data_IF_045120187911
#
_entry.id   IF_045120187911
#
_cell.length_a   1.000
_cell.length_b   1.000
_cell.length_c   1.000
_cell.angle_alpha   90.00
_cell.angle_beta   90.00
_cell.angle_gamma   90.00
#
_symmetry.space_group_name_H-M   'P 1'
#
loop_
_entity.id
_entity.type
_entity.pdbx_description
1 polymer ?
#
# COMPACT_ATOMS: atom_id res chain seq x y z
N UNK A 1 -5.16 -3.79 -11.58
CA UNK A 1 -6.62 -2.97 -11.75
C UNK A 1 -6.58 -2.68 -10.38
N UNK A 2 -6.78 -1.17 -10.20
CA UNK A 2 -6.65 -0.39 -8.64
C UNK A 2 -7.92 -0.19 -8.20
N UNK A 3 -8.09 -0.63 -6.90
CA UNK A 3 -9.04 -0.43 -6.17
C UNK A 3 -9.73 0.96 -6.01
N UNK A 4 -10.91 1.47 -6.31
CA UNK A 4 -11.67 2.77 -6.03
C UNK A 4 -12.40 2.62 -5.15
N UNK A 5 -12.78 3.95 -4.10
CA UNK A 5 -13.72 4.34 -4.11
C UNK A 5 -14.20 5.60 -4.31
N UNK A 6 -15.75 6.27 -4.78
CA UNK A 6 -15.81 7.40 -5.01
C UNK A 6 -17.34 7.79 -4.28
N UNK A 7 -17.36 8.78 -3.73
CA UNK A 7 -19.13 9.46 -3.13
C UNK A 7 -19.46 10.24 -3.48
N UNK A 8 -20.25 10.27 -4.33
CA UNK A 8 -20.49 11.58 -4.89
C UNK A 8 -22.03 11.24 -5.59
N UNK A 9 -23.01 12.33 -5.38
CA UNK A 9 -24.55 12.47 -5.74
C UNK A 9 -25.69 11.37 -5.08
N UNK A 10 -25.47 11.22 -3.29
CA UNK A 10 -25.95 10.17 -2.78
C UNK A 10 -25.70 9.14 -3.35
N UNK A 11 -24.49 8.62 -3.67
CA UNK A 11 -24.06 7.42 -3.97
C UNK A 11 -22.68 7.00 -3.58
N UNK A 12 -22.38 5.76 -3.22
CA UNK A 12 -20.84 5.21 -2.93
C UNK A 12 -20.83 4.32 -4.26
N UNK A 13 -20.05 4.32 -5.32
CA UNK A 13 -19.29 4.20 -6.32
C UNK A 13 -18.05 3.08 -5.77
N UNK A 14 -17.87 1.88 -6.30
CA UNK A 14 -16.86 0.82 -5.41
C UNK A 14 -16.36 0.69 -6.86
N UNK A 15 -15.11 0.73 -7.13
CA UNK A 15 -14.47 0.08 -8.46
C UNK A 15 -13.33 -1.02 -7.80
N UNK A 16 -13.46 -2.70 -8.01
CA UNK A 16 -12.69 -3.84 -7.26
C UNK A 16 -12.60 -4.67 -8.37
N UNK A 17 -11.71 -5.45 -8.52
CA UNK A 17 -11.38 -6.57 -9.15
C UNK A 17 -11.91 -7.90 -8.80
N UNK A 18 -12.94 -8.72 -9.49
CA UNK A 18 -13.75 -9.29 -9.45
C UNK A 18 -13.02 -10.71 -8.74
N UNK A 19 -13.60 -10.95 -7.51
CA UNK A 19 -13.35 -11.97 -6.70
C UNK A 19 -14.79 -12.40 -6.18
N UNK A 20 -14.80 -13.68 -5.88
CA UNK A 20 -16.31 -14.43 -5.32
C UNK A 20 -16.17 -14.00 -3.83
N UNK A 21 -15.13 -14.03 -3.21
CA UNK A 21 -15.69 -13.27 -1.60
C UNK A 21 -16.20 -11.50 -1.69
N UNK A 22 -15.37 -10.85 -2.10
CA UNK A 22 -15.47 -9.41 -1.60
C UNK A 22 -16.99 -9.44 -2.36
N UNK A 23 -17.15 -9.84 -4.15
CA UNK A 23 -18.27 -9.92 -4.73
C UNK A 23 -19.46 -10.61 -4.01
N UNK A 24 -19.82 -11.08 -3.20
CA UNK A 24 -20.68 -11.75 -2.56
C UNK A 24 -20.54 -10.69 -1.33
N UNK A 25 -20.34 -10.41 -0.91
CA UNK A 25 -20.20 -9.45 0.29
C UNK A 25 -20.40 -8.05 -0.14
N UNK A 26 -20.58 -7.47 -1.51
CA UNK A 26 -20.96 -6.56 -2.10
C UNK A 26 -22.46 -6.44 -1.78
N UNK A 27 -22.55 -7.93 -2.73
CA UNK A 27 -23.85 -8.40 -3.11
C UNK A 27 -24.63 -8.44 -1.37
N UNK A 28 -24.43 -8.76 -0.73
CA UNK A 28 -25.08 -8.75 0.93
C UNK A 28 -25.19 -7.30 1.44
N UNK A 29 -24.16 -6.50 1.24
CA UNK A 29 -24.75 -5.35 1.74
C UNK A 29 -25.46 -4.15 0.82
N UNK A 30 -26.14 -4.85 0.14
CA UNK A 30 -27.00 -4.17 -0.97
C UNK A 30 -26.43 -3.28 -2.10
N UNK A 31 -25.18 -3.44 -2.69
CA UNK A 31 -24.83 -3.18 -3.67
C UNK A 31 -25.00 -3.82 -5.05
N UNK A 32 -25.60 -2.91 -6.20
CA UNK A 32 -25.86 -3.28 -7.30
C UNK A 32 -24.51 -3.03 -8.44
N UNK A 33 -24.01 -3.82 -9.02
CA UNK A 33 -23.36 -3.90 -10.08
C UNK A 33 -23.80 -3.02 -11.21
N UNK A 34 -23.51 -1.65 -11.66
CA UNK A 34 -23.84 -1.26 -13.04
C UNK A 34 -23.09 -1.50 -13.99
N UNK A 35 -24.00 -2.36 -15.02
CA UNK A 35 -23.40 -3.34 -16.03
C UNK A 35 -23.08 -2.61 -17.22
N UNK A 36 -22.67 -1.05 -17.23
CA UNK A 36 -22.23 -0.38 -18.29
C UNK A 36 -20.38 0.09 -17.96
N UNK A 37 -20.69 0.09 -16.52
CA UNK A 37 -19.01 0.68 -15.93
C UNK A 37 -18.38 -0.47 -15.18
N UNK A 38 -19.21 -1.89 -14.76
CA UNK A 38 -18.63 -2.74 -14.14
C UNK A 38 -18.25 -2.05 -12.65
N UNK A 39 -18.40 -1.41 -12.07
CA UNK A 39 -18.27 -1.00 -10.89
C UNK A 39 -20.19 -1.10 -9.45
N UNK A 40 -19.52 -1.58 -8.47
CA UNK A 40 -20.78 -1.21 -7.51
C UNK A 40 -21.13 -0.26 -7.30
N UNK A 41 -22.45 -0.07 -6.91
CA UNK A 41 -23.61 1.07 -6.41
C UNK A 41 -23.62 1.07 -5.32
N UNK A 42 -23.96 1.36 -4.14
CA UNK A 42 -24.78 1.68 -2.91
C UNK A 42 -25.44 3.14 -2.93
N UNK A 43 -26.53 3.01 -1.82
CA UNK A 43 -26.64 4.16 -1.48
C UNK A 43 -26.08 5.22 -0.43
N UNK A 44 -26.25 6.14 -0.48
CA UNK A 44 -25.11 6.78 0.91
C UNK A 44 -25.48 6.86 2.20
N UNK A 45 -24.81 5.46 2.37
CA UNK A 45 -25.29 5.92 3.94
C UNK A 45 -23.84 5.19 4.87
N UNK A 46 -23.69 6.12 5.72
CA UNK A 46 -22.13 5.96 6.40
C UNK A 46 -21.61 4.61 6.79
N UNK A 47 -22.71 3.91 7.35
CA UNK A 47 -22.50 2.47 7.96
C UNK A 47 -22.16 1.22 7.22
N UNK A 48 -22.94 1.75 5.45
CA UNK A 48 -22.72 0.59 4.27
C UNK A 48 -21.48 1.32 3.94
N UNK A 49 -20.59 2.83 3.86
CA UNK A 49 -19.14 3.08 3.53
C UNK A 49 -18.34 1.84 4.36
N UNK A 50 -18.35 2.51 5.83
CA UNK A 50 -17.58 1.79 6.75
C UNK A 50 -17.74 0.07 6.38
N UNK A 51 -18.56 -0.51 6.22
CA UNK A 51 -18.58 -1.55 5.93
C UNK A 51 -17.81 -2.12 4.60
N UNK A 52 -17.76 -1.06 3.56
CA UNK A 52 -17.37 -1.20 2.01
C UNK A 52 -15.90 -1.60 2.40
N UNK A 53 -15.40 -0.33 3.32
CA UNK A 53 -14.23 0.33 3.21
C UNK A 53 -13.25 -0.47 4.87
N UNK A 54 -14.38 -1.65 5.04
CA UNK A 54 -13.46 -2.87 6.18
C UNK A 54 -13.50 -4.10 5.06
N UNK A 55 -14.44 -4.66 4.15
CA UNK A 55 -14.24 -5.53 3.42
C UNK A 55 -12.94 -5.04 2.45
N UNK A 56 -13.04 -4.29 1.68
CA UNK A 56 -11.94 -3.85 0.82
C UNK A 56 -10.63 -3.71 1.46
N UNK A 57 -10.51 -3.19 2.49
CA UNK A 57 -9.12 -3.83 3.76
C UNK A 57 -9.13 -4.91 4.10
N UNK A 58 -10.00 -6.22 4.30
CA UNK A 58 -9.81 -7.27 4.71
C UNK A 58 -9.39 -8.00 3.42
N UNK A 59 -10.21 -7.90 2.30
CA UNK A 59 -9.88 -9.05 1.21
C UNK A 59 -9.01 -8.03 -0.37
N UNK A 60 -8.42 -6.69 0.08
CA UNK A 60 -7.82 -6.53 -0.98
C UNK A 60 -6.21 -5.21 -0.34
N UNK A 61 -6.17 -5.57 1.12
CA UNK A 61 -5.84 -4.25 1.89
C UNK A 61 -6.07 -2.58 1.46
N UNK A 62 -7.24 -2.60 1.09
CA UNK A 62 -7.64 -1.02 0.81
C UNK A 62 -7.55 0.07 1.90
N UNK A 63 -6.99 0.42 1.97
CA UNK A 63 -6.26 1.96 2.96
C UNK A 63 -7.90 2.99 2.13
N UNK A 64 -8.70 3.81 2.69
CA UNK A 64 -9.00 4.97 2.20
C UNK A 64 -8.38 6.18 2.84
N UNK A 65 -7.26 6.02 3.21
CA UNK A 65 -6.28 7.52 3.34
C UNK A 65 -5.63 7.53 2.84
N UNK A 66 -5.26 8.86 1.86
CA UNK A 66 -4.69 9.26 1.62
C UNK A 66 -3.14 9.56 2.27
N UNK A 67 -3.16 9.96 3.33
CA UNK A 67 -2.61 9.56 4.35
C UNK A 67 -1.61 8.34 4.90
N UNK A 68 -0.96 7.66 4.10
CA UNK A 68 0.46 6.71 4.09
C UNK A 68 1.60 7.36 3.85
N UNK A 69 2.28 6.56 4.77
CA UNK A 69 3.24 6.87 5.07
C UNK A 69 4.89 5.40 4.79
N UNK A 70 5.94 5.51 4.82
CA UNK A 70 6.92 4.27 4.51
C UNK A 70 6.99 4.20 6.05
N UNK A 71 7.06 3.12 6.52
CA UNK A 71 7.61 2.58 7.79
C UNK A 71 8.43 1.69 7.87
N UNK A 72 8.77 1.20 9.09
CA UNK A 72 9.77 0.83 9.86
C UNK A 72 9.07 -0.40 10.81
N UNK A 73 9.04 -1.49 10.50
CA UNK A 73 8.48 -2.39 11.36
C UNK A 73 9.31 -3.48 11.91
N UNK A 74 9.44 -3.44 13.52
CA UNK A 74 9.92 -4.56 13.93
C UNK A 74 9.23 -5.60 15.20
N UNK A 75 9.83 -6.53 14.67
CA UNK A 75 8.81 -8.13 15.08
C UNK A 75 9.66 -7.73 16.73
N UNK A 76 8.51 -7.64 17.87
CA UNK A 76 8.87 -8.06 19.17
C UNK A 76 8.80 -9.10 19.82
N UNK A 77 8.22 -10.30 19.11
CA UNK A 77 8.24 -11.45 19.47
C UNK A 77 8.41 -12.72 17.81
N UNK A 78 8.25 -13.85 18.38
CA UNK A 78 8.37 -14.90 16.98
C UNK A 78 7.04 -14.35 16.92
N UNK A 79 6.38 -14.24 15.53
CA UNK A 79 4.77 -14.65 14.97
C UNK A 79 4.69 -15.82 13.72
N UNK A 80 3.59 -16.55 14.13
CA UNK A 80 3.25 -17.78 13.48
C UNK A 80 2.19 -18.11 12.75
N UNK A 81 1.41 -17.87 11.79
CA UNK A 81 0.54 -18.17 11.39
C UNK A 81 0.74 -19.54 11.01
N UNK A 82 -0.65 -20.25 11.14
CA UNK A 82 -0.77 -21.71 10.57
C UNK A 82 -1.38 -21.39 9.21
N UNK A 83 -1.17 -22.23 8.33
CA UNK A 83 -1.55 -22.11 7.00
C UNK A 83 -1.83 -20.99 6.35
N UNK A 84 -1.20 -20.17 6.68
CA UNK A 84 -1.77 -18.80 6.70
C UNK A 84 -0.37 -17.90 6.14
N UNK A 85 -0.35 -16.63 5.80
CA UNK A 85 1.11 -15.66 5.92
C UNK A 85 1.05 -14.95 7.51
N UNK A 86 1.77 -14.46 7.39
CA UNK A 86 2.30 -13.50 8.47
C UNK A 86 1.62 -12.03 8.11
N UNK A 87 0.69 -11.08 8.51
CA UNK A 87 -0.02 -10.09 7.89
C UNK A 87 -0.18 -9.11 9.04
N UNK A 88 0.58 -7.76 8.64
CA UNK A 88 0.63 -6.74 9.63
C UNK A 88 -0.68 -5.58 8.53
N UNK A 89 -1.67 -5.31 9.04
CA UNK A 89 -2.54 -4.19 8.50
C UNK A 89 -2.68 -4.63 7.01
N UNK A 90 -3.01 -6.00 6.42
CA UNK A 90 -3.16 -6.32 4.90
C UNK A 90 -1.67 -6.37 4.38
N UNK A 91 -0.70 -6.10 4.98
CA UNK A 91 0.59 -6.37 4.58
C UNK A 91 0.75 -7.77 4.54
N UNK A 92 1.76 -7.96 3.60
CA UNK A 92 2.34 -10.05 4.00
C UNK A 92 3.70 -9.58 4.19
N UNK A 93 3.87 -9.82 5.65
CA UNK A 93 5.45 -9.85 6.40
C UNK A 93 5.86 -11.19 5.73
N UNK A 94 5.39 -12.16 5.97
CA UNK A 94 6.01 -13.48 5.54
C UNK A 94 4.95 -14.45 4.86
N UNK A 95 4.87 -14.78 3.79
CA UNK A 95 4.22 -16.47 2.92
C UNK A 95 5.31 -17.10 2.88
N UNK A 96 5.04 -18.54 3.52
CA UNK A 96 5.39 -19.89 3.51
C UNK A 96 4.77 -20.45 3.01
N UNK A 97 4.13 -21.23 1.82
CA UNK A 97 3.47 -22.28 1.23
C UNK A 97 4.04 -23.69 0.63
N UNK A 98 4.29 -24.58 1.09
CA UNK A 98 4.51 -25.90 0.00
C UNK A 98 5.98 -26.43 0.49
N UNK A 99 6.24 -27.66 -0.37
CA UNK A 99 7.16 -28.60 -0.23
C UNK A 99 8.85 -27.51 -1.05
N UNK A 100 9.44 -27.49 -0.31
CA UNK A 100 10.93 -27.04 -0.55
C UNK A 100 10.58 -25.12 -0.90
N UNK A 101 9.47 -24.71 0.30
CA UNK A 101 9.07 -23.01 -0.24
C UNK A 101 10.34 -21.96 0.46
N UNK A 102 10.94 -21.30 -0.46
CA UNK A 102 11.88 -20.02 0.11
C UNK A 102 10.74 -19.11 0.60
N UNK A 103 10.93 -18.15 2.10
CA UNK A 103 9.97 -17.77 2.13
C UNK A 103 10.07 -16.52 1.47
N UNK A 104 8.95 -15.55 1.74
CA UNK A 104 8.65 -14.45 0.94
C UNK A 104 7.94 -13.33 1.84
N UNK A 105 8.42 -12.28 1.10
CA UNK A 105 7.55 -10.98 1.78
C UNK A 105 6.55 -10.85 0.78
N UNK A 106 5.82 -9.52 1.09
CA UNK A 106 4.42 -9.36 0.05
C UNK A 106 4.76 -7.88 -0.50
N UNK A 107 3.83 -7.74 -1.65
CA UNK A 107 4.41 -6.07 -2.23
C UNK A 107 4.53 -5.65 -1.44
N UNK A 108 5.58 -3.93 -1.69
CA UNK A 108 5.75 -2.99 -1.06
C UNK A 108 6.27 -3.69 0.55
N UNK A 109 6.87 -4.75 0.71
CA UNK A 109 6.76 -5.09 1.93
C UNK A 109 8.46 -5.32 1.45
N UNK A 110 9.83 -5.02 2.55
CA UNK A 110 11.21 -5.24 2.09
C UNK A 110 11.84 -5.57 3.56
N UNK A 111 12.06 -6.87 3.69
CA UNK A 111 12.81 -7.39 4.80
C UNK A 111 14.09 -6.83 4.92
N UNK A 112 14.62 -6.25 6.00
CA UNK A 112 15.55 -5.36 5.71
C UNK A 112 16.72 -6.29 6.63
N UNK A 113 16.37 -6.49 7.52
CA UNK A 113 17.09 -7.48 8.64
C UNK A 113 16.29 -8.33 9.42
N UNK A 114 17.10 -9.38 10.05
CA UNK A 114 16.39 -11.05 10.40
C UNK A 114 15.88 -11.62 9.52
N UNK A 115 15.09 -12.78 10.01
CA UNK A 115 14.84 -13.87 9.17
C UNK A 115 13.36 -14.23 9.31
N UNK A 116 12.84 -14.39 8.10
CA UNK A 116 11.73 -15.06 7.13
C UNK A 116 11.70 -16.78 7.21
N UNK A 117 10.94 -17.24 8.01
CA UNK A 117 10.96 -18.80 7.41
C UNK A 117 9.31 -19.38 7.40
N UNK A 118 9.79 -20.87 6.48
CA UNK A 118 8.52 -21.99 6.95
C UNK A 118 8.66 -23.08 8.00
N UNK A 119 8.13 -22.98 8.71
CA UNK A 119 7.85 -24.02 10.07
C UNK A 119 6.98 -24.98 9.29
N UNK A 120 7.55 -26.24 9.99
CA UNK A 120 6.62 -27.78 9.84
C UNK A 120 6.04 -28.08 8.53
N UNK A 121 5.78 -29.08 8.43
CA UNK A 121 5.12 -30.08 7.13
C UNK A 121 4.33 -29.77 6.52
N UNK A 122 4.27 -30.34 5.29
CA UNK A 122 2.88 -29.97 4.59
C UNK A 122 1.31 -29.83 5.13
N UNK A 123 1.06 -30.80 5.94
CA UNK A 123 0.12 -30.85 6.91
C UNK A 123 -0.08 -29.68 8.02
N UNK A 124 0.84 -29.26 8.22
CA UNK A 124 1.31 -28.63 9.48
C UNK A 124 2.21 -26.93 9.18
N UNK A 125 1.61 -26.61 7.87
CA UNK A 125 2.70 -25.50 7.67
C UNK A 125 2.24 -24.48 8.37
N UNK A 126 3.57 -23.24 8.33
CA UNK A 126 3.24 -22.00 9.07
C UNK A 126 4.54 -21.03 8.18
N UNK A 127 3.94 -19.78 8.61
CA UNK A 127 5.10 -18.88 8.27
C UNK A 127 5.09 -18.24 9.86
N UNK A 128 6.89 -18.26 9.30
CA UNK A 128 7.02 -17.33 10.88
C UNK A 128 7.62 -16.00 10.31
N UNK A 129 7.69 -15.40 11.61
CA UNK A 129 8.73 -14.03 11.07
C UNK A 129 9.38 -14.12 12.50
N UNK A 130 10.72 -13.93 12.42
CA UNK A 130 11.21 -14.42 13.47
C UNK A 130 11.70 -13.10 14.25
N UNK A 131 11.57 -12.97 16.03
CA UNK A 131 11.51 -11.86 16.81
C UNK A 131 13.26 -11.25 16.57
N UNK A 132 12.56 -9.68 16.40
CA UNK A 132 13.95 -8.91 16.14
C UNK A 132 14.02 -8.53 14.38
N UNK A 133 13.25 -9.62 13.60
CA UNK A 133 12.81 -8.86 12.16
C UNK A 133 12.41 -7.78 11.93
N UNK A 134 13.12 -6.86 10.81
CA UNK A 134 12.72 -5.74 10.62
C UNK A 134 12.35 -5.54 9.23
N UNK A 135 11.49 -4.84 9.28
CA UNK A 135 10.70 -4.91 7.25
C UNK A 135 10.65 -3.37 7.31
N UNK A 136 10.86 -2.98 6.16
CA UNK A 136 10.41 -1.49 5.24
C UNK A 136 8.93 -1.95 4.85
N UNK A 137 7.89 -1.01 5.03
CA UNK A 137 6.58 -1.09 4.35
C UNK A 137 6.30 0.08 3.45
N UNK A 138 6.31 0.18 2.06
CA UNK A 138 5.54 1.58 1.83
C UNK A 138 4.39 1.84 1.69
N UNK A 139 3.97 2.68 1.63
CA UNK A 139 2.50 3.42 1.49
C UNK A 139 1.82 2.30 2.69
N UNK A 140 1.84 2.38 3.88
CA UNK A 140 1.59 1.81 4.70
C UNK A 140 0.23 3.10 5.45
N UNK A 141 -0.45 2.77 6.14
CA UNK A 141 -1.88 3.87 6.57
C UNK A 141 -0.99 4.50 8.11
N UNK A 142 -0.74 5.51 7.94
CA UNK A 142 -0.92 6.18 8.92
C UNK A 142 -1.54 5.96 10.95
N UNK A 143 -2.84 5.86 10.62
CA UNK A 143 -3.60 5.79 11.25
C UNK A 143 -3.26 4.47 11.83
N UNK A 144 -2.98 3.33 11.29
CA UNK A 144 -2.53 2.16 11.01
C UNK A 144 -1.01 1.71 12.47
N UNK A 145 -0.53 2.92 12.13
CA UNK A 145 1.05 3.06 12.60
C UNK A 145 0.97 3.77 13.88
N UNK A 146 0.42 4.00 14.03
CA UNK A 146 -0.28 4.69 15.64
C UNK A 146 -0.75 4.11 16.34
N UNK A 147 -1.69 3.05 16.15
CA UNK A 147 -2.13 1.72 17.03
C UNK A 147 -1.06 1.30 17.37
N UNK A 148 -1.18 0.80 18.96
CA UNK A 148 -0.15 -0.19 19.79
C UNK A 148 -0.59 -1.47 19.13
N UNK A 149 0.49 -2.42 18.82
CA UNK A 149 0.54 -3.64 18.27
C UNK A 149 1.74 -4.24 19.46
N UNK A 150 0.79 -5.43 20.09
CA UNK A 150 1.36 -6.51 20.94
C UNK A 150 2.72 -7.47 20.29
N UNK A 151 2.79 -7.56 18.85
CA UNK A 151 3.82 -8.62 18.01
C UNK A 151 4.73 -7.27 17.39
N UNK A 152 4.72 -6.57 16.76
CA UNK A 152 5.20 -5.24 16.16
C UNK A 152 5.18 -3.93 16.66
N UNK A 153 6.39 -2.91 16.55
CA UNK A 153 6.50 -1.83 16.53
C UNK A 153 7.06 -1.44 15.21
N UNK A 154 5.68 -0.21 15.25
CA UNK A 154 5.71 0.22 14.54
C UNK A 154 6.34 1.95 14.61
N UNK A 155 6.96 2.07 13.31
CA UNK A 155 7.90 3.41 13.70
C UNK A 155 7.94 4.26 11.99
N UNK A 156 7.15 5.58 11.94
CA UNK A 156 7.00 6.13 10.54
C UNK A 156 8.48 6.55 10.42
N UNK A 157 8.86 6.20 9.32
CA UNK A 157 10.46 6.78 8.60
C UNK A 157 9.59 8.25 7.75
N UNK A 158 10.53 9.56 8.36
CA UNK A 158 10.51 11.00 7.58
C UNK A 158 10.78 10.38 6.21
N UNK A 159 10.37 10.86 5.01
CA UNK A 159 10.77 11.04 3.79
C UNK A 159 11.61 12.04 3.70
N UNK A 160 13.12 11.37 4.28
CA UNK A 160 14.30 11.91 3.58
C UNK A 160 14.78 12.44 2.09
N UNK A 161 14.39 13.73 1.36
CA UNK A 161 14.48 13.96 0.56
C UNK A 161 15.86 13.51 0.03
N UNK A 162 15.71 12.47 -0.97
CA UNK A 162 16.20 11.71 -1.27
C UNK A 162 16.74 12.59 -2.63
N UNK A 163 17.47 13.48 -2.36
CA UNK A 163 18.03 14.89 -3.91
C UNK A 163 18.47 13.61 -4.68
N UNK A 164 18.09 13.57 -5.41
CA UNK A 164 18.52 12.85 -7.02
C UNK A 164 19.82 13.55 -7.02
N UNK A 165 21.35 13.23 -7.19
CA UNK A 165 22.50 13.72 -7.61
C UNK A 165 22.00 12.86 -8.96
N UNK A 166 21.90 13.27 -9.83
CA UNK A 166 21.34 12.97 -10.92
C UNK A 166 22.62 13.78 -11.77
N UNK A 167 23.48 13.00 -12.18
CA UNK A 167 24.74 13.40 -13.46
C UNK A 167 24.35 14.14 -14.50
N UNK A 168 23.25 14.64 -15.11
CA UNK A 168 22.35 15.50 -15.14
C UNK A 168 22.04 17.38 -14.70
N UNK A 169 21.92 16.84 -13.49
CA UNK A 169 21.58 18.44 -12.82
C UNK A 169 22.88 19.14 -12.91
N UNK A 170 24.22 18.70 -12.72
CA UNK A 170 25.15 19.78 -12.63
C UNK A 170 25.44 20.42 -14.39
N UNK A 171 25.23 19.90 -15.25
CA UNK A 171 24.81 20.29 -16.42
C UNK A 171 24.26 21.89 -16.50
N UNK A 172 22.74 21.63 -15.50
CA UNK A 172 22.22 22.79 -15.27
C UNK A 172 22.82 24.00 -15.09
N UNK A 173 23.10 23.76 -13.55
CA UNK A 173 23.27 24.30 -12.76
C UNK A 173 25.18 25.08 -13.17
N UNK A 174 25.61 24.01 -13.82
CA UNK A 174 26.98 25.26 -14.50
C UNK A 174 26.51 25.43 -15.87
N UNK A 175 25.93 25.65 -16.64
CA UNK A 175 25.32 26.40 -17.38
C UNK A 175 24.02 27.41 -17.05
N UNK A 176 23.66 27.54 -15.98
CA UNK A 176 22.98 28.89 -15.37
C UNK A 176 23.99 29.69 -14.90
N UNK A 177 24.82 29.09 -14.28
CA UNK A 177 26.20 29.74 -13.83
C UNK A 177 26.51 30.26 -14.95
N UNK A 178 26.92 29.65 -16.33
CA UNK A 178 27.45 30.54 -17.17
C UNK A 178 26.73 31.68 -17.69
N UNK A 179 25.10 31.75 -17.88
CA UNK A 179 24.25 32.50 -18.82
C UNK A 179 23.87 33.86 -17.55
N UNK A 180 24.49 33.61 -16.57
CA UNK A 180 23.98 34.95 -15.66
C UNK A 180 24.72 35.82 -15.92
N UNK A 181 26.60 35.16 -15.96
CA UNK A 181 27.66 35.96 -16.27
C UNK A 181 27.31 37.11 -18.14
N UNK A 182 26.54 36.38 -19.08
CA UNK A 182 26.59 36.65 -20.18
C UNK A 182 25.08 38.00 -20.24
N UNK A 183 24.71 38.19 -19.06
CA UNK A 183 23.71 39.24 -19.15
C UNK A 183 22.32 39.10 -20.12
N UNK A 184 21.72 37.58 -20.67
CA UNK A 184 20.58 38.01 -20.97
C UNK A 184 19.37 37.53 -20.20
N UNK A 185 18.39 38.53 -21.05
CA UNK A 185 16.88 38.20 -20.03
C UNK A 185 16.64 36.77 -20.29
N UNK A 186 15.97 36.29 -19.58
CA UNK A 186 15.45 34.82 -19.32
C UNK A 186 14.13 35.11 -18.42
N UNK A 187 12.81 35.35 -19.04
CA UNK A 187 11.33 35.12 -18.52
C UNK A 187 11.68 33.72 -18.21
N UNK A 188 11.38 33.08 -16.80
CA UNK A 188 11.09 31.64 -16.61
C UNK A 188 10.27 31.06 -17.43
N UNK A 189 10.39 30.16 -18.23
CA UNK A 189 9.29 29.20 -18.79
C UNK A 189 8.47 28.47 -17.87
N UNK A 190 7.50 28.92 -17.56
CA UNK A 190 6.42 27.42 -16.86
C UNK A 190 6.04 26.99 -17.45
N UNK A 191 7.10 25.22 -16.84
CA UNK A 191 6.82 24.30 -17.11
C UNK A 191 4.97 24.08 -16.70
N UNK A 192 4.47 23.77 -17.56
CA UNK A 192 2.61 23.03 -17.35
C UNK A 192 3.55 21.74 -17.25
N UNK A 193 2.63 21.23 -16.04
CA UNK A 193 2.53 19.77 -16.16
C UNK A 193 1.18 19.34 -16.56
N UNK A 194 0.92 18.75 -18.11
CA UNK A 194 -0.68 18.68 -18.44
C UNK A 194 -0.76 17.42 -17.53
N UNK A 195 -1.83 17.47 -16.65
CA UNK A 195 -2.43 16.34 -16.22
C UNK A 195 -3.27 15.42 -17.30
N UNK A 196 -3.31 14.65 -17.79
CA UNK A 196 -3.75 13.94 -18.78
C UNK A 196 -4.97 13.04 -17.74
N UNK A 197 -6.44 13.95 -18.17
CA UNK A 197 -7.11 13.56 -17.74
C UNK A 197 -8.06 13.18 -19.29
N UNK A 198 -7.85 11.49 -19.21
CA UNK A 198 -8.72 10.47 -20.50
C UNK A 198 -9.24 9.95 -20.72
N UNK A 199 -10.96 10.13 -20.38
CA UNK A 199 -11.69 9.67 -21.11
C UNK A 199 -12.14 7.90 -20.78
#
# INVERSE_FOLDING_TARGET
>A
MKVNVVKENDKITVQAPKGARAWKWFSNLGGVVNDATGKWEFEDDDDILEGILNCLKKHYGYIHTNDVADVRVTALKEVKSYKSAVCLGGFILCSSFGKNTTSRVGENVFLIDGTISGDGNAPNSYSVVDKGAIFKIKNFPKSLALEENEDFKIEILEKQSIGYRTRGLKLLEDSLVLLEKGGVDITPVKIFLENEEGK
#
